data_IF_103692793688
#
_entry.id   IF_103692793688
#
_cell.length_a   1.000
_cell.length_b   1.000
_cell.length_c   1.000
_cell.angle_alpha   90.00
_cell.angle_beta   90.00
_cell.angle_gamma   90.00
#
_symmetry.space_group_name_H-M   'P 1'
#
loop_
_entity.id
_entity.type
_entity.pdbx_description
1 polymer ?
#
# COMPACT_ATOMS: atom_id res chain seq x y z
N UNK A 1 22.54 16.34 3.11
CA UNK A 1 23.25 15.92 2.25
C UNK A 1 24.86 15.30 2.85
N UNK A 2 25.20 15.81 3.04
CA UNK A 2 26.75 15.89 3.51
C UNK A 2 26.75 14.18 4.63
N UNK A 3 25.61 14.31 5.36
CA UNK A 3 25.56 13.61 6.05
C UNK A 3 24.90 12.02 5.51
N UNK A 4 24.40 12.00 4.81
CA UNK A 4 23.51 10.86 3.89
C UNK A 4 24.64 10.57 2.78
N UNK A 5 25.63 11.64 2.22
CA UNK A 5 26.71 11.01 1.28
C UNK A 5 27.87 10.23 2.35
N UNK A 6 28.20 10.83 3.47
CA UNK A 6 29.09 9.82 4.37
C UNK A 6 28.51 8.79 4.70
N UNK A 7 27.15 8.81 5.27
CA UNK A 7 26.21 7.54 5.60
C UNK A 7 26.78 6.41 4.56
N UNK A 8 26.34 6.60 3.05
CA UNK A 8 26.84 5.91 2.37
C UNK A 8 28.36 5.32 1.80
N UNK A 9 28.95 6.09 2.79
CA UNK A 9 30.49 6.26 2.22
C UNK A 9 30.65 6.60 0.49
N UNK A 10 29.53 7.62 -0.23
CA UNK A 10 29.79 8.06 -0.91
C UNK A 10 30.41 9.45 -1.41
N UNK A 11 30.52 10.26 -2.85
CA UNK A 11 31.04 11.36 -2.98
C UNK A 11 29.75 12.30 -2.37
N UNK A 12 30.09 13.30 -2.06
CA UNK A 12 28.43 14.37 -2.01
C UNK A 12 28.24 14.25 -3.40
N UNK A 13 28.82 14.89 -4.41
CA UNK A 13 28.73 14.72 -5.37
C UNK A 13 28.15 13.34 -5.99
N UNK A 14 28.45 12.50 -5.96
CA UNK A 14 27.17 10.96 -6.16
C UNK A 14 26.20 11.29 -5.43
N UNK A 15 26.17 12.11 -4.29
CA UNK A 15 24.62 12.08 -3.69
C UNK A 15 23.81 12.88 -3.98
N UNK A 16 24.42 13.83 -4.81
CA UNK A 16 23.64 15.14 -5.68
C UNK A 16 23.36 14.87 -6.69
N UNK A 17 23.77 13.96 -7.27
CA UNK A 17 23.73 13.25 -8.66
C UNK A 17 22.36 11.98 -8.84
N UNK A 18 21.78 11.70 -7.54
CA UNK A 18 20.82 11.27 -7.09
C UNK A 18 19.39 11.72 -6.84
N UNK A 19 19.89 13.08 -6.60
CA UNK A 19 19.01 13.41 -6.00
C UNK A 19 18.20 14.55 -7.17
N UNK A 20 19.43 15.32 -8.24
CA UNK A 20 19.21 15.68 -9.74
C UNK A 20 18.78 14.40 -10.53
N UNK A 21 18.82 13.47 -10.65
CA UNK A 21 17.92 12.27 -11.47
C UNK A 21 19.42 12.11 -12.06
N UNK A 22 20.09 12.92 -12.65
CA UNK A 22 21.40 12.37 -13.48
C UNK A 22 22.18 11.10 -12.95
N UNK A 23 22.03 10.32 -12.11
CA UNK A 23 22.27 9.17 -11.77
C UNK A 23 21.41 8.23 -11.24
N UNK A 24 21.42 7.14 -11.73
CA UNK A 24 20.57 6.22 -10.62
C UNK A 24 21.65 5.88 -9.66
N UNK A 25 20.91 5.33 -8.13
CA UNK A 25 21.37 4.66 -7.59
C UNK A 25 21.35 3.34 -7.43
N UNK A 26 22.65 2.51 -7.30
CA UNK A 26 22.44 0.61 -7.30
C UNK A 26 22.05 -0.07 -6.06
N UNK A 27 21.50 -1.19 -6.33
CA UNK A 27 20.50 -1.39 -5.46
C UNK A 27 21.26 -2.04 -3.75
N UNK A 28 22.23 -2.05 -4.04
CA UNK A 28 22.94 -1.70 -2.45
C UNK A 28 22.89 -0.55 -1.87
N UNK A 29 22.91 1.03 -2.26
CA UNK A 29 22.63 1.91 -1.92
C UNK A 29 21.00 2.04 -1.90
N UNK A 30 20.04 1.52 -2.62
CA UNK A 30 18.83 1.38 -2.14
C UNK A 30 18.29 0.96 -1.23
N UNK A 31 19.10 -0.41 -0.63
CA UNK A 31 18.87 -1.35 0.38
C UNK A 31 19.34 -0.29 1.79
N UNK A 32 20.37 0.03 1.74
CA UNK A 32 21.18 1.33 2.83
C UNK A 32 19.88 2.30 3.19
N UNK A 33 19.59 3.20 2.05
CA UNK A 33 18.36 4.38 2.32
C UNK A 33 17.20 3.46 2.67
N UNK A 34 16.69 2.60 2.34
CA UNK A 34 15.77 1.77 2.68
C UNK A 34 15.58 1.74 4.30
N UNK A 35 16.56 1.02 4.53
CA UNK A 35 16.66 0.22 5.99
C UNK A 35 17.08 1.69 6.89
N UNK A 36 17.73 2.90 6.49
CA UNK A 36 17.95 3.99 7.15
C UNK A 36 16.49 5.15 7.22
N UNK A 37 15.59 4.76 6.52
CA UNK A 37 14.67 5.61 6.18
C UNK A 37 13.21 4.70 6.76
N UNK A 38 13.52 3.69 7.30
CA UNK A 38 12.80 2.62 7.92
C UNK A 38 11.74 2.13 6.93
N UNK A 39 11.44 2.71 5.61
CA UNK A 39 10.79 2.12 4.51
C UNK A 39 11.21 1.05 3.48
N UNK A 40 10.67 0.60 2.85
CA UNK A 40 10.52 -0.32 1.81
C UNK A 40 11.35 -0.59 0.62
N UNK A 41 12.10 -0.80 0.15
CA UNK A 41 12.85 -0.99 -1.16
C UNK A 41 11.90 -0.29 -2.35
N UNK A 42 10.84 -0.76 -2.60
CA UNK A 42 9.42 -0.68 -3.19
C UNK A 42 9.35 0.80 -2.95
N UNK A 43 8.88 1.43 -1.85
CA UNK A 43 8.43 2.36 -1.46
C UNK A 43 9.61 3.49 -2.53
N UNK A 44 10.99 3.20 -2.12
CA UNK A 44 11.41 4.04 -2.72
C UNK A 44 12.20 4.21 -4.29
N UNK A 45 11.58 3.48 -4.98
CA UNK A 45 11.70 2.93 -6.58
C UNK A 45 10.55 3.19 -7.20
N UNK A 46 9.45 3.42 -6.48
CA UNK A 46 7.84 3.43 -7.25
C UNK A 46 7.90 4.58 -6.69
N UNK A 47 8.04 5.17 -5.86
CA UNK A 47 7.52 6.56 -5.07
C UNK A 47 6.41 6.23 -4.33
N UNK A 48 5.72 5.28 -4.33
CA UNK A 48 4.39 4.75 -4.10
C UNK A 48 4.60 4.26 -2.63
N UNK A 49 4.40 5.11 -1.23
CA UNK A 49 3.28 4.67 -0.09
C UNK A 49 2.80 3.65 -0.70
N UNK A 50 3.46 2.24 -0.30
CA UNK A 50 3.08 0.50 -0.72
C UNK A 50 1.30 0.62 -1.40
N UNK A 51 0.37 0.97 -1.82
CA UNK A 51 -0.94 1.00 -1.37
C UNK A 51 -1.29 2.05 -2.57
N UNK A 52 -1.17 2.67 -3.96
CA UNK A 52 -1.33 3.09 -4.65
C UNK A 52 -1.83 2.01 -5.59
N UNK A 53 -2.74 0.90 -5.25
CA UNK A 53 -3.80 0.25 -5.66
C UNK A 53 -4.90 1.73 -5.67
N UNK A 54 -5.36 2.06 -6.85
CA UNK A 54 -6.55 2.26 -7.56
C UNK A 54 -7.33 2.11 -6.50
N UNK A 55 -8.25 2.81 -5.99
CA UNK A 55 -9.40 2.68 -4.57
C UNK A 55 -10.75 1.75 -5.18
N UNK A 56 -10.49 0.84 -5.75
CA UNK A 56 -11.51 -0.44 -5.93
C UNK A 56 -10.92 -1.91 -5.28
N UNK A 57 -11.02 -1.79 -3.87
CA UNK A 57 -10.25 -2.78 -3.48
C UNK A 57 -12.14 -3.56 -3.35
N UNK A 58 -12.49 -4.45 -4.41
CA UNK A 58 -13.70 -5.15 -4.46
C UNK A 58 -13.53 -6.15 -2.86
N UNK A 59 -14.29 -5.86 -1.61
CA UNK A 59 -14.42 -6.92 -1.05
C UNK A 59 -15.04 -7.94 -1.31
N UNK A 60 -15.70 -8.07 -2.22
CA UNK A 60 -17.14 -9.21 -3.19
C UNK A 60 -15.91 -10.51 -3.41
N UNK A 61 -15.15 -9.43 -4.02
CA UNK A 61 -14.30 -10.40 -4.76
C UNK A 61 -13.12 -11.05 -3.70
N UNK A 62 -12.82 -10.09 -2.91
CA UNK A 62 -12.12 -11.10 -2.31
C UNK A 62 -12.11 -12.17 -1.10
N UNK A 63 -13.36 -11.85 -0.89
CA UNK A 63 -14.06 -13.38 -0.30
C UNK A 63 -14.44 -14.42 -0.98
N UNK A 64 -14.70 -14.71 -2.45
CA UNK A 64 -14.61 -15.20 -3.40
C UNK A 64 -13.06 -16.06 -3.42
N UNK A 65 -12.06 -15.32 -2.94
CA UNK A 65 -11.08 -16.35 -3.37
C UNK A 65 -10.55 -17.37 -2.53
N UNK A 66 -9.91 -18.25 -3.04
CA UNK A 66 -9.93 -19.66 -1.83
C UNK A 66 -9.69 -19.82 -1.06
N UNK A 67 -8.54 -18.86 -0.42
CA UNK A 67 -7.85 -18.25 0.79
C UNK A 67 -8.42 -17.09 1.02
N UNK A 68 -8.94 -16.98 2.40
CA UNK A 68 -9.13 -15.99 2.81
C UNK A 68 -9.26 -16.31 4.20
N UNK A 69 -8.78 -15.40 5.03
CA UNK A 69 -8.21 -15.42 6.38
C UNK A 69 -8.88 -14.15 7.42
N UNK A 70 -9.81 -14.74 8.81
CA UNK A 70 -10.06 -13.34 9.26
C UNK A 70 -9.25 -13.56 10.83
N UNK A 71 -7.73 -12.56 10.98
CA UNK A 71 -7.07 -13.11 12.58
C UNK A 71 -6.26 -13.95 12.23
N UNK A 72 -5.91 -14.37 11.03
CA UNK A 72 -4.99 -15.72 10.94
C UNK A 72 -5.45 -16.73 10.79
N UNK A 73 -7.16 -17.00 11.07
CA UNK A 73 -8.23 -18.23 10.77
C UNK A 73 -8.53 -18.21 9.57
N UNK A 74 -8.37 -19.42 8.49
CA UNK A 74 -9.62 -19.38 7.61
C UNK A 74 -10.83 -19.60 7.89
N UNK A 75 -11.10 -18.28 6.64
CA UNK A 75 -12.77 -18.75 6.51
C UNK A 75 -13.41 -19.95 5.79
N UNK A 76 -14.31 -20.16 6.46
CA UNK A 76 -14.70 -21.92 5.84
C UNK A 76 -16.11 -20.99 4.74
N UNK A 77 -16.54 -21.43 3.54
CA UNK A 77 -17.15 -21.06 2.75
C UNK A 77 -18.76 -20.87 3.23
N UNK A 78 -19.21 -21.61 4.45
CA UNK A 78 -20.39 -20.53 5.15
C UNK A 78 -19.85 -19.41 5.34
N UNK A 79 -18.87 -19.49 6.45
CA UNK A 79 -18.37 -18.31 7.50
C UNK A 79 -18.27 -16.65 6.29
N UNK A 80 -17.96 -17.25 4.80
CA UNK A 80 -17.71 -16.13 3.93
C UNK A 80 -18.97 -15.76 3.56
N UNK A 81 -19.72 -16.65 3.26
CA UNK A 81 -21.01 -16.00 2.97
C UNK A 81 -21.38 -15.50 3.94
N UNK A 82 -21.69 -15.55 4.85
CA UNK A 82 -22.09 -14.88 6.56
C UNK A 82 -21.92 -13.68 6.29
N UNK A 83 -20.41 -13.32 6.18
CA UNK A 83 -19.66 -11.98 5.83
C UNK A 83 -19.93 -11.64 4.85
N UNK A 84 -20.16 -11.44 3.14
CA UNK A 84 -20.89 -11.18 2.10
C UNK A 84 -21.90 -10.63 2.34
N UNK A 85 -22.91 -11.09 2.93
CA UNK A 85 -24.35 -10.69 3.31
C UNK A 85 -24.04 -9.62 4.19
N UNK A 86 -23.62 -9.62 5.40
CA UNK A 86 -23.46 -8.38 6.05
C UNK A 86 -22.70 -7.26 5.72
N UNK A 87 -22.26 -7.45 4.82
CA UNK A 87 -21.39 -6.50 3.89
C UNK A 87 -22.19 -5.82 2.62
N UNK A 88 -22.91 -6.93 1.98
CA UNK A 88 -23.90 -6.05 1.52
C UNK A 88 -25.01 -5.48 1.66
N UNK A 89 -25.34 -6.24 3.17
CA UNK A 89 -26.21 -5.45 4.09
C UNK A 89 -25.65 -3.62 4.78
N UNK A 90 -24.79 -3.84 5.04
CA UNK A 90 -24.27 -2.23 5.15
C UNK A 90 -24.08 -1.56 4.03
N UNK A 91 -24.11 -2.38 2.84
CA UNK A 91 -23.64 -1.17 1.24
C UNK A 91 -24.92 -0.63 1.02
N UNK A 92 -25.95 -1.26 1.32
CA UNK A 92 -27.39 -0.85 0.30
C UNK A 92 -28.14 0.29 1.84
N UNK A 93 -27.94 0.15 3.43
CA UNK A 93 -27.56 0.56 4.03
C UNK A 93 -27.84 2.58 4.01
N UNK A 94 -26.17 1.91 3.78
CA UNK A 94 -25.03 3.49 3.44
C UNK A 94 -25.22 4.48 2.46
N UNK A 95 -26.26 3.12 0.86
CA UNK A 95 -26.37 3.97 -0.36
C UNK A 95 -28.01 4.85 0.44
N UNK A 96 -28.79 3.94 0.54
CA UNK A 96 -29.98 4.84 1.10
C UNK A 96 -29.66 6.02 1.77
N UNK A 97 -28.94 6.17 2.80
CA UNK A 97 -28.83 7.64 3.48
C UNK A 97 -27.94 8.42 2.45
N UNK A 98 -27.29 7.99 1.70
CA UNK A 98 -27.18 9.10 0.71
C UNK A 98 -28.03 9.74 -0.01
N UNK A 99 -29.10 8.82 -0.43
CA UNK A 99 -30.31 9.08 -1.18
C UNK A 99 -31.51 10.08 -1.06
N UNK A 100 -31.72 9.65 0.91
CA UNK A 100 -32.75 10.63 1.46
C UNK A 100 -31.55 12.16 1.79
N UNK A 101 -29.96 12.14 2.03
CA UNK A 101 -29.34 13.65 2.50
C UNK A 101 -29.29 14.39 0.65
N UNK A 102 -30.01 13.62 -0.24
CA UNK A 102 -30.15 14.42 -1.61
C UNK A 102 -31.33 15.17 -1.76
N UNK A 103 -32.16 14.68 -1.37
CA UNK A 103 -33.72 15.50 -1.31
C UNK A 103 -34.07 16.00 -0.24
N UNK A 104 -33.19 16.68 0.34
CA UNK A 104 -33.09 17.51 1.40
C UNK A 104 -33.09 19.02 0.38
#
# INVERSE_FOLDING_TARGET
MREMAKMLNIAISTYAGYESGDREPNLNVITQLAKFYGVSVDYLVLGKSGNDMSLEFDLKAALQKQQVMFDGVPLSEEDRRKVEDVLTGLFWEALRRKQDRSKE
#
